data_IF_665565230017
#
_entry.id   IF_665565230017
#
_cell.length_a   1.000
_cell.length_b   1.000
_cell.length_c   1.000
_cell.angle_alpha   90.00
_cell.angle_beta   90.00
_cell.angle_gamma   90.00
#
_symmetry.space_group_name_H-M   'P 1'
#
loop_
_entity.id
_entity.type
_entity.pdbx_description
1 polymer ?
#
# COMPACT_ATOMS: atom_id res chain seq x y z
N UNK A 1 -2.98 27.91 57.03
CA UNK A 1 -2.30 28.82 55.67
C UNK A 1 -1.58 27.41 54.67
N UNK A 2 -2.13 27.02 54.07
CA UNK A 2 -0.72 25.50 53.23
C UNK A 2 -0.26 26.30 52.37
N UNK A 3 1.23 25.93 52.64
CA UNK A 3 2.74 25.77 51.83
C UNK A 3 2.45 24.72 50.93
N UNK A 4 2.91 24.93 49.77
CA UNK A 4 2.32 24.01 48.71
C UNK A 4 3.68 23.16 48.65
N UNK A 5 3.85 22.14 49.22
CA UNK A 5 5.21 20.94 48.57
C UNK A 5 5.35 20.55 47.35
N UNK A 6 6.45 21.03 47.31
CA UNK A 6 6.93 20.80 45.52
C UNK A 6 6.84 19.17 45.16
N UNK A 7 6.06 18.99 44.33
CA UNK A 7 6.44 18.14 43.20
C UNK A 7 7.32 17.13 43.19
N UNK A 8 7.50 16.18 44.03
CA UNK A 8 8.36 15.19 44.62
C UNK A 8 7.39 13.82 43.55
N UNK A 9 7.19 13.25 42.32
CA UNK A 9 6.77 11.96 42.03
C UNK A 9 5.91 12.13 40.82
N UNK A 10 6.75 11.45 39.72
CA UNK A 10 6.40 11.52 37.88
C UNK A 10 5.00 11.03 38.15
N UNK A 11 3.49 11.80 38.67
CA UNK A 11 2.61 11.16 37.96
C UNK A 11 3.30 10.81 36.42
N UNK A 12 3.19 9.42 35.96
CA UNK A 12 2.95 8.80 34.98
C UNK A 12 1.88 7.97 35.06
N UNK A 13 0.57 8.83 34.66
CA UNK A 13 -0.70 8.08 34.73
C UNK A 13 -0.73 7.19 33.46
N UNK A 14 -0.08 6.01 33.60
CA UNK A 14 -0.47 4.97 32.44
C UNK A 14 -1.17 5.56 31.04
N UNK A 15 -0.04 6.02 30.54
CA UNK A 15 -0.24 6.17 28.67
C UNK A 15 0.22 4.88 28.44
N UNK A 16 -0.77 3.56 28.54
CA UNK A 16 -1.08 2.70 28.39
C UNK A 16 -2.30 2.01 27.62
N UNK A 17 -2.91 2.72 26.95
CA UNK A 17 -3.44 2.51 25.82
C UNK A 17 -3.59 3.82 24.28
N UNK A 18 -2.83 2.97 23.23
CA UNK A 18 -3.29 3.27 21.97
C UNK A 18 -3.24 4.36 21.13
N UNK A 19 -2.19 4.65 21.58
CA UNK A 19 -0.75 5.32 20.34
C UNK A 19 0.24 4.38 19.85
N UNK A 20 -1.19 3.39 19.41
CA UNK A 20 -0.12 2.13 17.96
C UNK A 20 -1.32 2.41 16.79
N UNK A 21 -1.60 3.94 16.58
CA UNK A 21 -2.04 4.17 15.14
C UNK A 21 -1.43 5.08 14.82
N UNK A 22 -0.31 5.59 15.39
CA UNK A 22 0.40 6.42 14.24
C UNK A 22 0.72 4.84 12.99
N UNK A 23 -0.44 5.22 12.46
CA UNK A 23 -0.50 5.26 11.18
C UNK A 23 1.05 5.93 10.45
N UNK A 24 1.87 5.15 10.42
CA UNK A 24 3.02 6.02 9.39
C UNK A 24 2.28 6.13 7.94
N UNK A 25 2.11 7.56 7.77
CA UNK A 25 1.84 7.68 6.38
C UNK A 25 2.37 6.82 5.45
N UNK A 26 2.69 5.47 5.49
CA UNK A 26 3.44 4.45 4.44
C UNK A 26 2.38 5.12 3.12
N UNK A 27 3.08 5.86 2.41
CA UNK A 27 3.56 5.66 0.99
C UNK A 27 3.39 4.55 0.70
N UNK A 28 2.46 4.01 0.87
CA UNK A 28 2.88 2.36 0.69
C UNK A 28 3.95 2.03 -0.80
N UNK A 29 5.02 1.89 -0.26
CA UNK A 29 5.99 1.70 -1.52
C UNK A 29 5.79 -0.24 -1.37
N UNK A 30 4.60 -0.56 -1.94
CA UNK A 30 4.47 -2.00 -2.45
C UNK A 30 5.82 -1.66 -3.12
N UNK A 31 6.20 -3.30 -2.61
CA UNK A 31 7.62 -3.00 -3.06
C UNK A 31 7.12 -4.56 -3.86
N UNK A 32 6.59 -5.52 -3.60
CA UNK A 32 6.48 -6.50 -3.99
C UNK A 32 5.08 -6.68 -4.44
N UNK A 33 4.39 -7.29 -5.49
CA UNK A 33 2.93 -7.88 -5.53
C UNK A 33 2.26 -8.25 -4.43
N UNK A 34 3.18 -9.39 -3.39
CA UNK A 34 2.59 -9.25 -2.15
C UNK A 34 1.75 -8.59 -1.16
N UNK A 35 2.93 -7.80 -1.06
CA UNK A 35 2.62 -6.60 0.00
C UNK A 35 1.77 -5.90 -0.39
N UNK A 36 1.39 -5.30 -1.45
CA UNK A 36 0.06 -4.93 -2.18
C UNK A 36 -1.10 -5.83 -1.75
N UNK A 37 -1.22 -7.00 -2.13
CA UNK A 37 -2.41 -8.01 -2.20
C UNK A 37 -2.03 -7.70 -0.25
N UNK A 38 -1.38 -8.16 0.57
CA UNK A 38 -1.88 -7.88 1.90
C UNK A 38 -2.56 -6.67 2.15
N UNK A 39 -1.90 -5.32 2.09
CA UNK A 39 -2.44 -4.29 2.07
C UNK A 39 -3.92 -4.19 1.37
N UNK A 40 -4.64 -5.18 0.71
CA UNK A 40 -5.51 -5.44 0.21
C UNK A 40 -6.46 -5.90 0.88
N UNK A 41 -5.86 -7.26 2.01
CA UNK A 41 -6.81 -7.93 2.52
C UNK A 41 -6.89 -9.14 1.41
N UNK A 42 -6.17 -9.30 0.89
CA UNK A 42 -6.32 -10.58 -0.42
C UNK A 42 -5.01 -11.45 -0.38
N UNK A 43 -3.80 -12.18 0.61
CA UNK A 43 -2.88 -12.09 -0.03
C UNK A 43 -3.00 -13.72 -0.34
N UNK A 44 -4.48 -14.33 -0.46
CA UNK A 44 -4.57 -15.59 -0.89
C UNK A 44 -4.04 -15.63 -2.10
N UNK A 45 -4.71 -14.77 -3.03
CA UNK A 45 -4.99 -14.57 -4.41
C UNK A 45 -2.94 -14.16 -4.64
N UNK A 46 -1.93 -14.27 -4.39
CA UNK A 46 -0.46 -14.04 -4.09
C UNK A 46 0.04 -15.41 -5.28
N UNK A 47 -0.21 -16.47 -4.60
CA UNK A 47 0.44 -17.74 -5.17
C UNK A 47 -0.41 -17.63 -6.87
N UNK A 48 -1.71 -17.59 -6.26
CA UNK A 48 -2.15 -17.49 -7.88
C UNK A 48 -1.84 -16.37 -9.02
N UNK A 49 -1.37 -15.51 -8.57
CA UNK A 49 -0.58 -14.29 -9.18
C UNK A 49 0.86 -14.59 -9.60
N UNK A 50 1.65 -15.72 -8.96
CA UNK A 50 2.75 -15.95 -9.29
C UNK A 50 2.54 -17.02 -9.91
N UNK A 51 2.25 -17.96 -9.66
CA UNK A 51 1.53 -19.30 -10.68
C UNK A 51 1.60 -18.93 -12.03
N UNK A 52 1.03 -17.76 -12.38
CA UNK A 52 0.53 -17.25 -13.63
C UNK A 52 2.08 -16.34 -14.07
N UNK A 53 2.81 -16.35 -13.22
CA UNK A 53 4.10 -15.39 -13.54
C UNK A 53 4.24 -14.16 -13.50
N UNK A 54 2.59 -13.48 -13.26
CA UNK A 54 2.57 -11.78 -12.78
C UNK A 54 3.20 -11.61 -11.33
N UNK A 55 4.70 -11.53 -10.99
CA UNK A 55 5.44 -10.71 -9.72
C UNK A 55 5.37 -9.35 -9.74
N UNK A 56 5.09 -8.76 -10.66
CA UNK A 56 5.29 -7.07 -10.63
C UNK A 56 4.12 -6.56 -10.69
N UNK A 57 4.31 -5.44 -10.04
CA UNK A 57 3.28 -4.67 -9.85
C UNK A 57 2.91 -3.71 -11.00
N UNK A 58 3.68 -3.68 -12.40
CA UNK A 58 3.47 -3.15 -13.14
C UNK A 58 2.82 -4.03 -14.05
N UNK A 59 2.75 -5.06 -14.55
CA UNK A 59 2.36 -6.28 -14.89
C UNK A 59 0.57 -6.13 -14.10
N UNK A 60 0.26 -6.55 -12.93
CA UNK A 60 -0.67 -6.03 -12.34
C UNK A 60 -1.35 -5.21 -12.66
N UNK A 61 -0.93 -3.48 -12.29
CA UNK A 61 -1.02 -2.55 -13.29
C UNK A 61 -1.83 -2.56 -14.22
N UNK A 62 -1.64 -3.53 -15.57
CA UNK A 62 -2.16 -3.47 -16.90
C UNK A 62 -2.99 -4.66 -17.25
N UNK A 63 -3.37 -5.13 -15.78
CA UNK A 63 -3.99 -6.48 -16.09
C UNK A 63 -5.87 -5.69 -16.36
N UNK A 64 -6.65 -6.35 -16.86
CA UNK A 64 -8.15 -6.16 -17.32
C UNK A 64 -9.00 -7.25 -16.74
N UNK A 65 -10.08 -6.83 -16.74
CA UNK A 65 -11.34 -7.55 -15.92
C UNK A 65 -10.86 -9.41 -16.22
N UNK A 66 -10.97 -9.62 -17.45
CA UNK A 66 -10.65 -10.91 -18.34
C UNK A 66 -9.33 -11.30 -17.83
N UNK A 67 -8.16 -10.54 -17.13
CA UNK A 67 -6.88 -11.20 -17.21
C UNK A 67 -7.57 -11.75 -15.57
N UNK A 68 -7.84 -11.34 -14.73
CA UNK A 68 -8.33 -11.31 -13.38
C UNK A 68 -8.74 -12.95 -13.56
N UNK A 69 -9.83 -13.07 -14.15
CA UNK A 69 -11.00 -13.86 -14.52
C UNK A 69 -10.17 -15.20 -14.34
N UNK A 70 -8.90 -15.36 -15.58
CA UNK A 70 -8.13 -16.05 -16.08
C UNK A 70 -7.19 -16.58 -14.63
N UNK A 71 -6.69 -15.54 -13.99
CA UNK A 71 -5.99 -15.99 -13.16
C UNK A 71 -6.57 -16.57 -11.86
N UNK A 72 -7.53 -16.72 -11.66
CA UNK A 72 -8.95 -17.58 -10.80
C UNK A 72 -9.69 -16.60 -9.61
N UNK A 73 -9.50 -15.48 -10.29
CA UNK A 73 -10.35 -14.26 -9.05
C UNK A 73 -11.92 -14.96 -9.81
N UNK A 74 -12.44 -15.82 -9.58
CA UNK A 74 -13.92 -15.66 -10.14
C UNK A 74 -14.95 -15.09 -8.92
N UNK A 75 -14.84 -14.67 -8.44
CA UNK A 75 -15.61 -14.18 -7.48
C UNK A 75 -16.07 -12.64 -8.14
N UNK A 76 -16.78 -12.10 -7.79
CA UNK A 76 -17.50 -10.60 -8.92
C UNK A 76 -17.38 -9.73 -7.89
N UNK A 77 -17.24 -10.01 -6.74
CA UNK A 77 -16.80 -9.00 -5.66
C UNK A 77 -15.50 -8.82 -5.19
N UNK A 78 -14.44 -9.76 -5.94
CA UNK A 78 -12.94 -9.48 -5.41
C UNK A 78 -12.58 -9.22 -7.15
N UNK A 79 -13.23 -9.65 -8.23
CA UNK A 79 -12.78 -8.58 -9.54
C UNK A 79 -12.82 -7.34 -9.30
N UNK A 80 -14.12 -6.21 -8.97
CA UNK A 80 -14.67 -4.84 -8.57
C UNK A 80 -13.46 -4.67 -7.56
N UNK A 81 -13.42 -5.00 -6.78
CA UNK A 81 -12.61 -4.75 -5.54
C UNK A 81 -11.11 -4.71 -6.38
N UNK A 82 -10.07 -5.64 -6.91
CA UNK A 82 -9.18 -5.73 -7.72
C UNK A 82 -8.78 -4.69 -8.49
N UNK A 83 -9.97 -4.72 -9.01
CA UNK A 83 -10.27 -3.63 -10.59
C UNK A 83 -10.14 -2.36 -10.33
N UNK A 84 -10.63 -1.58 -8.99
CA UNK A 84 -10.86 -0.19 -8.33
C UNK A 84 -8.83 -0.23 -7.50
N UNK A 85 -8.77 -1.33 -7.22
CA UNK A 85 -7.04 -1.11 -6.27
C UNK A 85 -6.14 -1.30 -7.84
N UNK A 86 -6.41 -2.40 -8.68
CA UNK A 86 -5.80 -2.07 -9.84
C UNK A 86 -5.57 -0.60 -10.67
N UNK A 87 -6.59 0.11 -10.96
CA UNK A 87 -7.27 1.56 -11.04
C UNK A 87 -6.41 2.67 -10.36
N UNK A 88 -6.69 2.45 -8.87
CA UNK A 88 -5.26 3.21 -8.18
C UNK A 88 -3.75 3.06 -8.29
N UNK A 89 -3.40 1.75 -8.81
CA UNK A 89 -2.27 1.16 -9.00
C UNK A 89 -1.83 2.14 -10.43
N UNK A 90 -2.64 1.98 -10.94
CA UNK A 90 -1.91 2.33 -12.51
C UNK A 90 -2.15 3.83 -12.55
N UNK A 91 -3.05 5.00 -11.94
CA UNK A 91 -2.65 5.84 -11.35
C UNK A 91 -1.59 6.48 -10.85
N UNK A 92 -1.22 5.29 -9.95
CA UNK A 92 0.22 5.90 -9.53
C UNK A 92 1.32 5.45 -9.93
N UNK A 93 1.49 4.53 -10.73
CA UNK A 93 2.92 3.73 -12.17
C UNK A 93 2.83 4.98 -12.98
N UNK A 94 1.26 6.07 -13.43
CA UNK A 94 1.62 6.66 -14.17
C UNK A 94 1.72 8.16 -13.93
N UNK A 95 1.82 8.50 -12.77
CA UNK A 95 2.32 9.70 -11.88
C UNK A 95 3.87 9.67 -11.54
N UNK A 96 4.33 8.70 -12.64
CA UNK A 96 6.03 8.81 -12.61
C UNK A 96 6.39 9.27 -13.92
N UNK A 97 6.68 10.87 -13.92
CA UNK A 97 6.94 11.10 -15.07
C UNK A 97 8.54 10.52 -15.03
N UNK A 98 9.07 10.15 -15.89
CA UNK A 98 10.54 9.26 -16.35
C UNK A 98 11.15 10.91 -16.25
N UNK A 99 12.03 11.10 -15.04
CA UNK A 99 12.79 12.70 -15.03
C UNK A 99 12.93 13.53 -16.13
N UNK A 100 13.07 14.50 -15.96
CA UNK A 100 13.75 15.85 -16.48
C UNK A 100 14.06 15.45 -18.29
N UNK A 101 13.79 15.98 -19.05
CA UNK A 101 14.07 15.93 -20.43
C UNK A 101 15.66 16.09 -20.27
N UNK A 102 16.64 15.53 -20.72
CA UNK A 102 17.76 15.80 -20.72
C UNK A 102 17.92 17.14 -21.63
N UNK A 103 18.32 18.40 -20.70
CA UNK A 103 18.44 19.79 -21.79
C UNK A 103 19.34 19.38 -22.87
N UNK A 104 19.40 20.51 -23.58
CA UNK A 104 19.74 20.45 -24.69
C UNK A 104 21.40 20.31 -24.68
N UNK A 105 22.52 19.66 -25.02
CA UNK A 105 23.73 19.41 -24.86
C UNK A 105 23.61 20.46 -25.69
N UNK A 106 24.15 21.80 -25.09
CA UNK A 106 24.31 23.08 -26.23
C UNK A 106 25.66 22.51 -26.19
N UNK A 107 26.67 22.57 -27.66
CA UNK A 107 27.98 22.23 -27.72
C UNK A 107 28.75 23.01 -27.37
#
# INVERSE_FOLDING_TARGET
>A
MAEKLKQIWPLVPNDFLSDSCVVPVIEPNYSSLHSWLTSLGLPMYADHFESCGVTELHHVASLSEEDLAHLGVRNPYHQVYLQSAIGALFMRCRRRPQTYPQGPSIA
#
